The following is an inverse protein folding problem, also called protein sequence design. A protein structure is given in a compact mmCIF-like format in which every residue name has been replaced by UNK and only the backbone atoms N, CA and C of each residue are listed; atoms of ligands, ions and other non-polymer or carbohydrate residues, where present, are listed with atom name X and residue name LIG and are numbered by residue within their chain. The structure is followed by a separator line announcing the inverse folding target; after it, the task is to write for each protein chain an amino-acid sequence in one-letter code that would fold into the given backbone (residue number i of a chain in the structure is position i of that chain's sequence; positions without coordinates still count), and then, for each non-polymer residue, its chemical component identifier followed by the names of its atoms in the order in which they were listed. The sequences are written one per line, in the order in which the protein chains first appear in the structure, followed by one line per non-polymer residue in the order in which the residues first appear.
data_IF_058445938050
#
_entry.id   IF_058445938050
#
_cell.length_a   1.000
_cell.length_b   1.000
_cell.length_c   1.000
_cell.angle_alpha   90.00
_cell.angle_beta   90.00
_cell.angle_gamma   90.00
#
_symmetry.space_group_name_H-M   'P 1'
#
loop_
_entity.id
_entity.type
_entity.pdbx_description
1 polymer ?
#
# COMPACT_ATOMS: atom_id res chain seq x y z
N UNK A 1 -14.95 25.99 18.84
CA UNK A 1 -15.23 25.69 17.93
C UNK A 1 -14.87 24.47 18.35
N UNK A 2 -16.14 23.21 17.72
CA UNK A 2 -15.83 22.12 17.12
C UNK A 2 -15.17 21.62 16.17
N UNK A 3 -13.95 20.69 16.28
CA UNK A 3 -13.90 20.29 14.81
C UNK A 3 -14.24 18.93 14.46
N UNK A 4 -15.18 18.67 13.40
CA UNK A 4 -15.35 16.98 13.16
C UNK A 4 -14.26 15.99 12.44
N UNK A 5 -14.26 14.93 13.31
CA UNK A 5 -13.29 14.02 12.88
C UNK A 5 -13.68 13.00 12.46
N UNK A 6 -13.25 12.10 11.25
CA UNK A 6 -13.96 11.04 10.98
C UNK A 6 -13.18 10.09 11.11
N UNK A 7 -13.14 9.18 11.49
CA UNK A 7 -12.36 7.82 11.41
C UNK A 7 -13.09 6.70 10.50
N UNK A 8 -12.48 6.24 9.71
CA UNK A 8 -12.80 5.24 9.02
C UNK A 8 -13.06 4.04 9.89
N UNK A 9 -13.98 3.11 9.73
CA UNK A 9 -14.16 1.40 9.81
C UNK A 9 -13.10 0.74 9.52
N UNK A 10 -12.59 -0.62 10.12
CA UNK A 10 -12.06 -1.60 9.50
C UNK A 10 -12.66 -2.48 9.09
N UNK A 11 -13.39 -1.94 8.15
CA UNK A 11 -14.67 -3.02 7.51
C UNK A 11 -13.87 -3.04 6.04
N UNK A 12 -13.40 -4.62 5.65
CA UNK A 12 -12.90 -4.89 4.32
C UNK A 12 -13.69 -5.32 3.65
N UNK A 13 -15.24 -5.34 3.37
CA UNK A 13 -16.05 -6.14 2.85
C UNK A 13 -16.57 -5.33 1.31
N UNK A 14 -15.82 -6.24 0.25
CA UNK A 14 -16.25 -5.87 -1.40
C UNK A 14 -14.51 -4.94 -1.68
N UNK A 15 -13.98 -4.62 -0.48
CA UNK A 15 -12.67 -4.49 -0.92
C UNK A 15 -11.81 -5.03 -2.18
N UNK A 16 -11.01 -5.00 -3.05
CA UNK A 16 -10.15 -5.52 -4.02
C UNK A 16 -8.69 -4.90 -3.29
N UNK A 17 -8.08 -5.74 -2.58
CA UNK A 17 -6.41 -5.51 -2.49
C UNK A 17 -5.68 -6.26 -3.35
N UNK A 18 -4.67 -5.26 -4.02
CA UNK A 18 -3.40 -5.75 -4.34
C UNK A 18 -1.70 -5.76 -3.33
N UNK A 19 -1.16 -7.11 -3.62
CA UNK A 19 0.15 -7.35 -2.42
C UNK A 19 1.05 -7.23 -3.97
N UNK A 20 2.36 -7.08 -2.92
CA UNK A 20 3.70 -6.98 -3.32
C UNK A 20 4.00 -7.28 -2.64
N UNK A 21 5.10 -8.60 -2.86
CA UNK A 21 5.89 -9.36 -1.56
C UNK A 21 7.41 -9.36 -2.33
N UNK A 22 8.84 -9.18 -1.76
CA UNK A 22 9.75 -9.10 -1.76
C UNK A 22 10.57 -10.66 -1.04
N UNK A 23 10.67 -11.33 -2.01
CA UNK A 23 11.84 -12.71 -1.65
C UNK A 23 12.94 -12.39 -1.24
N UNK A 24 13.47 -11.66 -0.54
CA UNK A 24 14.57 -11.08 -0.13
C UNK A 24 14.24 -10.69 1.23
N UNK A 25 15.41 -11.94 2.24
CA UNK A 25 14.55 -11.80 3.68
C UNK A 25 13.45 -12.71 3.32
N UNK A 26 13.51 -13.91 3.19
CA UNK A 26 11.89 -14.91 2.97
C UNK A 26 11.43 -15.36 4.33
N UNK A 27 12.14 -15.55 5.68
CA UNK A 27 11.42 -15.64 6.55
C UNK A 27 10.80 -14.57 7.12
N UNK A 28 11.56 -13.61 7.21
CA UNK A 28 10.61 -12.26 7.67
C UNK A 28 9.68 -12.10 6.58
N UNK A 29 9.86 -12.02 5.62
CA UNK A 29 8.51 -11.73 4.25
C UNK A 29 7.33 -12.70 4.22
N UNK A 30 8.02 -14.17 4.94
CA UNK A 30 6.73 -14.94 5.05
C UNK A 30 6.04 -14.68 6.21
N UNK A 31 6.34 -13.98 6.92
CA UNK A 31 6.02 -13.99 8.49
C UNK A 31 4.63 -12.60 8.12
N UNK A 32 5.56 -11.55 7.57
CA UNK A 32 4.58 -10.06 7.28
C UNK A 32 3.36 -10.94 6.00
N UNK A 33 3.46 -11.15 5.22
CA UNK A 33 2.72 -12.19 4.16
C UNK A 33 1.35 -12.66 5.13
N UNK A 34 2.00 -13.41 5.98
CA UNK A 34 0.95 -14.43 6.83
C UNK A 34 0.08 -13.96 7.62
N UNK A 35 1.16 -12.56 8.60
CA UNK A 35 0.04 -12.16 9.41
C UNK A 35 -1.22 -10.72 8.81
N UNK A 36 -0.58 -10.42 7.33
CA UNK A 36 -1.00 -9.44 6.67
C UNK A 36 -2.33 -10.61 5.23
N UNK A 37 -2.32 -11.43 5.40
CA UNK A 37 -3.38 -11.35 4.51
C UNK A 37 -4.76 -12.74 6.16
N UNK A 38 -3.70 -13.11 7.28
CA UNK A 38 -5.06 -13.39 8.54
C UNK A 38 -5.61 -12.12 8.89
N UNK A 39 -4.92 -10.98 8.90
CA UNK A 39 -6.06 -10.06 9.56
C UNK A 39 -6.71 -9.29 7.82
N UNK A 40 -6.24 -9.11 6.75
CA UNK A 40 -7.31 -9.12 5.93
C UNK A 40 -8.73 -9.84 5.96
N UNK A 41 -8.40 -11.13 5.89
CA UNK A 41 -9.21 -12.13 6.15
C UNK A 41 -9.89 -11.47 7.14
N UNK A 42 -9.30 -11.68 8.54
CA UNK A 42 -10.33 -11.13 9.49
C UNK A 42 -11.19 -9.71 9.96
N UNK A 43 -10.65 -8.81 8.60
CA UNK A 43 -11.31 -7.51 8.53
C UNK A 43 -12.23 -7.54 7.28
N UNK A 44 -12.34 -8.84 6.88
CA UNK A 44 -13.66 -9.50 5.97
C UNK A 44 -13.53 -8.69 4.34
N UNK A 45 -12.40 -8.73 4.37
CA UNK A 45 -11.62 -9.18 2.69
C UNK A 45 -11.64 -10.27 2.12
N UNK A 46 -12.71 -10.75 1.23
CA UNK A 46 -12.78 -12.05 0.45
C UNK A 46 -11.43 -12.30 -0.19
N UNK A 47 -11.10 -14.03 0.26
CA UNK A 47 -10.20 -14.25 -0.28
C UNK A 47 -9.63 -14.27 -2.06
N UNK A 48 -10.44 -14.55 -2.82
CA UNK A 48 -10.46 -13.67 -4.21
C UNK A 48 -10.48 -12.14 -4.71
N UNK A 49 -10.69 -11.89 -3.64
CA UNK A 49 -10.29 -10.12 -4.15
C UNK A 49 -8.97 -9.86 -3.52
N UNK A 50 -8.25 -10.72 -3.12
CA UNK A 50 -6.96 -10.57 -3.20
C UNK A 50 -6.04 -10.95 -4.02
N UNK A 51 -5.37 -10.14 -4.53
CA UNK A 51 -4.09 -10.66 -5.78
C UNK A 51 -2.72 -10.77 -5.23
N UNK A 52 -2.02 -11.43 -4.82
CA UNK A 52 -0.55 -11.29 -4.28
C UNK A 52 0.61 -11.99 -5.47
N UNK A 53 1.47 -10.63 -5.73
CA UNK A 53 2.58 -11.28 -6.66
C UNK A 53 4.07 -11.08 -5.82
N UNK A 54 4.61 -11.78 -6.20
CA UNK A 54 6.09 -11.82 -6.05
C UNK A 54 7.32 -11.66 -6.56
N UNK A 55 8.61 -10.72 -6.16
CA UNK A 55 9.52 -10.12 -6.58
C UNK A 55 10.84 -10.46 -5.85
N UNK A 56 11.74 -10.13 -6.94
CA UNK A 56 13.46 -10.86 -6.15
C UNK A 56 13.42 -9.85 -4.96
N UNK A 57 13.57 -8.72 -4.79
CA UNK A 57 13.67 -8.04 -3.79
C UNK A 57 13.49 -6.59 -3.79
N UNK A 58 13.04 -5.30 -2.66
CA UNK A 58 12.69 -4.75 -2.08
C UNK A 58 12.36 -3.38 -3.60
N UNK A 59 13.48 -3.12 -4.33
CA UNK A 59 13.52 -2.26 -5.20
C UNK A 59 12.68 -2.35 -6.39
N UNK A 60 12.28 -3.72 -6.75
CA UNK A 60 11.41 -4.23 -8.03
C UNK A 60 9.62 -3.92 -7.34
N UNK A 61 9.44 -3.57 -5.87
CA UNK A 61 7.94 -3.83 -5.74
C UNK A 61 7.15 -2.57 -5.73
N UNK A 62 7.82 -1.04 -5.92
CA UNK A 62 7.46 -0.32 -6.85
C UNK A 62 6.84 -0.67 -8.03
N UNK A 63 7.58 -1.08 -9.04
CA UNK A 63 7.75 -1.19 -10.68
C UNK A 63 6.34 -2.05 -10.24
N UNK A 64 6.04 -3.45 -9.63
CA UNK A 64 4.67 -4.08 -9.66
C UNK A 64 3.81 -3.26 -9.21
N UNK A 65 3.53 -2.36 -8.06
CA UNK A 65 2.98 -1.88 -7.79
C UNK A 65 2.11 -0.49 -8.45
N UNK A 66 2.90 -0.13 -9.52
CA UNK A 66 2.98 0.57 -10.62
C UNK A 66 1.84 0.50 -11.51
N UNK A 67 2.47 -1.17 -11.89
CA UNK A 67 1.60 -2.03 -12.68
C UNK A 67 0.25 -2.12 -12.49
N UNK A 68 -0.21 -2.54 -10.95
CA UNK A 68 -1.20 -2.91 -10.42
C UNK A 68 -1.80 -1.91 -10.31
N UNK A 69 -1.91 -0.62 -9.85
CA UNK A 69 -2.28 0.55 -9.60
C UNK A 69 -3.31 0.61 -11.21
N UNK A 70 -2.35 0.87 -12.71
CA UNK A 70 -2.28 1.16 -13.40
C UNK A 70 -4.00 0.52 -14.16
N UNK A 71 -4.30 -0.71 -13.71
CA UNK A 71 -4.95 -1.59 -14.26
C UNK A 71 -6.48 -1.14 -13.36
N UNK A 72 -6.31 0.01 -12.61
CA UNK A 72 -7.78 0.32 -11.87
C UNK A 72 -8.51 -0.71 -10.87
N UNK A 73 -8.10 -1.74 -10.87
CA UNK A 73 -8.47 -2.39 -10.13
C UNK A 73 -8.68 -3.04 -8.98
N UNK A 74 -8.00 -2.41 -7.96
CA UNK A 74 -7.76 -1.91 -6.49
C UNK A 74 -7.70 -1.06 -5.59
N UNK A 75 -8.40 -1.11 -4.75
CA UNK A 75 -9.01 0.04 -4.05
C UNK A 75 -8.29 0.32 -2.94
N UNK A 76 -6.95 -0.50 -2.68
CA UNK A 76 -5.86 -0.51 -1.97
C UNK A 76 -4.72 -1.58 -2.44
N UNK A 77 -3.34 -1.23 -2.02
CA UNK A 77 -2.44 -1.81 -2.22
C UNK A 77 -0.95 -1.62 -0.90
N UNK A 78 -0.59 -3.09 -1.06
CA UNK A 78 0.01 -3.92 -0.01
C UNK A 78 1.89 -3.98 -0.23
N UNK A 79 3.02 -3.06 0.09
CA UNK A 79 4.00 -3.22 -0.14
C UNK A 79 4.61 -4.48 1.17
N UNK A 80 5.33 -5.13 0.75
CA UNK A 80 5.72 -6.11 1.78
C UNK A 80 6.89 -6.74 1.52
N UNK A 81 8.10 -6.05 2.61
CA UNK A 81 9.52 -6.83 2.20
C UNK A 81 10.22 -6.10 3.45
N UNK A 82 11.46 -6.92 3.07
CA UNK A 82 12.40 -6.36 4.25
C UNK A 82 14.14 -5.80 3.86
N UNK A 83 14.31 -5.29 4.03
CA UNK A 83 16.00 -4.87 3.89
C UNK A 83 16.50 -5.00 5.34
N UNK A 84 17.55 -5.54 5.77
CA UNK A 84 18.56 -5.80 6.99
C UNK A 84 19.86 -4.87 6.59
N UNK A 85 19.96 -4.03 7.47
CA UNK A 85 21.69 -3.44 7.30
C UNK A 85 22.80 -4.71 7.49
N UNK A 86 23.66 -4.91 6.34
CA UNK A 86 24.45 -5.08 6.41
C UNK A 86 25.70 -4.07 6.54
N UNK A 87 27.01 -4.41 5.62
CA UNK A 87 28.16 -3.92 5.88
C UNK A 87 28.35 -2.83 5.12
N UNK A 88 27.68 -2.30 4.32
CA UNK A 88 27.74 -1.30 2.61
C UNK A 88 26.32 -0.05 2.78
N UNK A 89 26.78 0.60 1.76
CA UNK A 89 25.40 1.67 1.82
C UNK A 89 24.21 1.13 1.12
N UNK A 90 24.42 0.19 0.69
CA UNK A 90 23.61 -1.02 -0.17
C UNK A 90 22.59 -0.81 0.76
N UNK A 91 21.98 -0.70 2.07
CA UNK A 91 20.90 -0.85 3.14
C UNK A 91 20.06 0.45 2.81
N UNK A 92 21.50 1.72 2.84
CA UNK A 92 20.59 3.27 2.71
C UNK A 92 19.90 3.41 1.49
N UNK A 93 20.40 2.86 0.49
CA UNK A 93 20.25 2.66 -0.85
C UNK A 93 18.37 2.37 -1.03
N UNK A 94 18.90 0.89 -0.88
CA UNK A 94 17.58 0.22 -1.20
C UNK A 94 16.53 0.35 -0.15
N UNK A 95 16.55 0.92 1.19
CA UNK A 95 15.96 1.42 2.32
C UNK A 95 14.76 2.64 1.92
N UNK A 96 15.66 3.78 0.98
CA UNK A 96 15.09 4.61 0.82
C UNK A 96 14.53 4.79 -0.51
N UNK A 97 15.11 4.34 -1.32
CA UNK A 97 15.03 3.81 -2.75
C UNK A 97 13.56 3.40 -2.84
N UNK A 98 13.54 1.97 -2.46
CA UNK A 98 11.79 1.10 -2.16
C UNK A 98 11.28 2.02 -1.58
N UNK A 99 11.44 2.33 -0.77
CA UNK A 99 10.24 3.62 -0.04
C UNK A 99 9.52 4.68 -0.61
N UNK A 100 10.89 5.72 -1.21
CA UNK A 100 10.39 6.75 -2.54
C UNK A 100 9.37 6.14 -3.23
N UNK A 101 10.06 4.85 -3.99
CA UNK A 101 9.06 4.05 -5.30
C UNK A 101 7.58 3.99 -4.80
N UNK A 102 7.42 3.70 -3.90
CA UNK A 102 6.60 2.81 -3.00
C UNK A 102 5.37 4.32 -3.22
N UNK A 103 5.92 5.78 -2.32
CA UNK A 103 5.30 6.56 -2.11
C UNK A 103 4.73 7.34 -3.59
N UNK A 104 5.71 7.42 -4.64
CA UNK A 104 5.29 8.37 -5.98
C UNK A 104 4.28 7.41 -6.65
N UNK A 105 3.86 5.66 -6.43
CA UNK A 105 3.27 5.07 -6.59
C UNK A 105 1.86 5.48 -6.37
N UNK A 106 1.84 6.05 -4.91
CA UNK A 106 0.85 6.16 -4.38
C UNK A 106 0.82 8.03 -4.89
N UNK A 107 1.25 8.51 -4.92
CA UNK A 107 0.69 10.07 -4.81
C UNK A 107 0.35 9.94 -6.83
N UNK A 108 0.63 8.89 -7.96
CA UNK A 108 0.39 9.55 -9.18
C UNK A 108 -0.36 8.78 -9.42
N UNK A 109 -1.10 7.58 -8.65
CA UNK A 109 -2.42 7.10 -9.02
C UNK A 109 -3.92 7.63 -8.08
N UNK A 110 -3.24 8.05 -7.60
CA UNK A 110 -3.99 8.47 -6.17
C UNK A 110 -4.87 7.21 -5.44
N UNK A 111 -3.65 6.62 -5.29
CA UNK A 111 -4.21 5.18 -4.88
C UNK A 111 -3.64 4.64 -3.45
N UNK A 112 -4.36 4.45 -2.62
CA UNK A 112 -3.30 4.00 -1.24
C UNK A 112 -3.18 3.05 -1.14
N UNK A 113 -1.42 3.26 -0.72
CA UNK A 113 -0.50 2.06 -0.30
C UNK A 113 0.09 2.13 0.71
N UNK A 114 0.25 1.46 1.49
CA UNK A 114 0.15 0.53 2.62
C UNK A 114 1.92 -0.09 2.53
N UNK A 115 2.77 0.85 3.23
CA UNK A 115 4.37 -0.02 3.31
C UNK A 115 4.13 -0.17 4.16
N UNK A 116 4.95 -1.64 4.31
CA UNK A 116 5.18 -2.71 5.16
C UNK A 116 6.51 -3.18 4.76
N UNK A 117 7.27 -2.56 4.41
CA UNK A 117 8.76 -2.70 3.75
C UNK A 117 10.12 -2.65 5.00
N UNK A 118 10.06 -3.67 6.01
CA UNK A 118 10.98 -2.89 6.82
C UNK A 118 12.13 -2.32 6.98
N UNK A 119 12.83 -1.57 7.74
CA UNK A 119 13.95 -1.59 7.31
C UNK A 119 14.62 -1.64 8.67
N UNK A 120 14.99 -2.75 8.97
CA UNK A 120 16.42 -2.79 10.56
C UNK A 120 17.43 -2.97 10.27
N UNK A 121 18.05 -2.74 11.80
CA UNK A 121 19.46 -3.07 11.87
C UNK A 121 19.88 -4.50 12.29
N UNK A 122 18.70 -5.04 12.92
CA UNK A 122 19.38 -6.52 12.80
C UNK A 122 18.35 -7.60 12.31
N UNK A 123 18.40 -9.07 12.40
CA UNK A 123 17.42 -9.99 12.38
C UNK A 123 16.69 -10.25 13.51
N UNK A 124 16.51 -10.35 14.42
CA UNK A 124 15.99 -9.82 15.37
C UNK A 124 14.81 -9.17 15.44
N UNK A 125 15.24 -7.78 15.42
CA UNK A 125 14.14 -6.57 15.19
C UNK A 125 13.65 -6.88 13.64
N UNK A 126 14.03 -7.38 12.66
CA UNK A 126 13.03 -8.15 11.43
C UNK A 126 12.04 -8.73 11.71
N UNK A 127 12.29 -10.34 12.58
CA UNK A 127 11.52 -11.27 13.17
C UNK A 127 10.66 -10.81 14.34
N UNK A 128 10.55 -9.76 14.99
CA UNK A 128 9.90 -9.43 15.80
C UNK A 128 8.76 -8.13 15.49
N UNK A 129 8.89 -7.61 14.60
CA UNK A 129 8.31 -6.77 13.68
C UNK A 129 7.18 -7.24 12.99
N UNK A 130 7.89 -8.55 12.20
CA UNK A 130 6.92 -8.39 10.99
C UNK A 130 5.61 -9.20 10.90
N UNK A 131 5.16 -9.93 11.81
CA UNK A 131 3.88 -10.36 12.37
C UNK A 131 3.25 -9.11 12.75
N UNK A 132 3.10 -8.12 13.19
CA UNK A 132 2.77 -6.96 14.27
C UNK A 132 2.60 -6.20 12.50
N UNK A 133 3.90 -5.75 11.69
CA UNK A 133 4.05 -5.09 10.71
C UNK A 133 2.99 -5.53 9.28
N UNK A 134 2.78 -6.64 9.43
CA UNK A 134 2.20 -7.49 8.00
C UNK A 134 0.79 -6.98 8.36
N UNK A 135 0.25 -7.17 10.12
CA UNK A 135 -0.95 -6.78 10.28
C UNK A 135 -1.59 -5.60 10.30
N UNK A 136 -0.23 -4.49 10.92
CA UNK A 136 -1.00 -3.08 10.69
C UNK A 136 -1.03 -2.59 9.11
N UNK A 137 -0.50 -3.56 7.87
CA UNK A 137 -0.34 -3.08 6.56
C UNK A 137 -1.97 -3.29 5.87
N UNK A 138 -2.59 -4.76 6.66
CA UNK A 138 -3.67 -4.47 6.26
C UNK A 138 -4.63 -3.64 7.16
N UNK A 139 -4.64 -3.38 8.03
CA UNK A 139 -5.40 -2.49 8.51
C UNK A 139 -5.69 -1.21 7.91
N UNK A 140 -4.16 -0.78 7.48
CA UNK A 140 -3.88 0.60 7.06
C UNK A 140 -4.21 0.31 5.54
N UNK A 141 -4.36 -0.60 4.98
CA UNK A 141 -5.09 -0.85 3.71
C UNK A 141 -6.45 -0.59 3.52
N UNK A 142 -7.07 -1.29 4.33
CA UNK A 142 -8.65 -1.20 4.89
C UNK A 142 -8.90 -0.14 5.04
N UNK A 143 -8.25 0.91 6.05
CA UNK A 143 -8.91 2.06 6.84
C UNK A 143 -8.56 3.48 5.99
N UNK A 144 -7.51 3.10 5.29
CA UNK A 144 -7.21 4.09 3.51
C UNK A 144 -8.31 4.16 2.70
N UNK A 145 -8.25 2.68 2.26
CA UNK A 145 -9.30 2.56 1.10
C UNK A 145 -10.70 2.94 1.69
N UNK A 146 -11.49 3.08 2.92
CA UNK A 146 -12.73 3.79 3.22
C UNK A 146 -12.73 4.85 3.67
N UNK A 147 -10.97 5.42 3.91
CA UNK A 147 -11.02 6.88 3.88
C UNK A 147 -11.51 7.76 2.18
N UNK A 148 -10.91 6.53 1.42
CA UNK A 148 -10.77 7.39 0.07
C UNK A 148 -11.98 7.03 -0.69
N UNK A 149 -12.92 6.31 0.13
CA UNK A 149 -14.38 5.85 -0.78
C UNK A 149 -15.15 7.31 0.06
N UNK A 150 -14.68 7.96 1.24
CA UNK A 150 -15.46 8.76 2.29
C UNK A 150 -14.90 10.10 1.67
N UNK A 151 -13.49 10.63 1.35
CA UNK A 151 -13.39 11.51 0.45
C UNK A 151 -13.91 11.76 -0.53
N UNK A 152 -14.26 10.77 -1.60
CA UNK A 152 -14.89 10.98 -3.05
C UNK A 152 -16.48 11.10 -2.87
N UNK A 153 -17.38 10.66 -2.18
CA UNK A 153 -18.16 11.78 -1.52
C UNK A 153 -18.72 13.30 -1.49
N UNK A 154 -17.42 13.93 -1.49
CA UNK A 154 -16.97 15.00 -1.60
C UNK A 154 -17.16 15.91 -3.00
N UNK A 155 -16.89 14.76 -4.15
CA UNK A 155 -17.36 14.68 -5.12
C UNK A 155 -15.70 15.74 -5.61
N UNK A 156 -15.53 15.90 -7.42
CA UNK A 156 -14.48 16.83 -7.74
C UNK A 156 -15.49 17.90 -7.40
N UNK A 157 -14.59 19.24 -7.62
CA UNK A 157 -15.45 20.19 -7.31
C UNK A 157 -16.11 20.20 -8.51
N UNK A 158 -17.91 20.55 -8.61
CA UNK A 158 -18.53 20.99 -9.62
C UNK A 158 -18.31 21.87 -10.88
N UNK A 159 -16.75 22.44 -10.65
CA UNK A 159 -16.70 23.45 -12.00
C UNK A 159 -15.35 22.92 -12.22
N UNK A 160 -14.70 22.03 -12.76
CA UNK A 160 -14.22 21.83 -13.96
C UNK A 160 -14.45 21.37 -15.17
N UNK A 161 -15.96 22.07 -16.02
CA UNK A 161 -16.13 21.95 -17.20
C UNK A 161 -15.42 22.11 -18.12
N UNK A 162 -14.54 21.19 -18.53
CA UNK A 162 -13.19 21.20 -19.94
C UNK A 162 -13.92 21.56 -20.53
N UNK A 163 -15.93 21.40 -20.87
CA UNK A 163 -15.90 21.35 -22.48
C UNK A 163 -16.31 23.54 -22.55
N UNK A 164 -16.17 24.25 -21.64
CA UNK A 164 -16.17 25.28 -21.70
C UNK A 164 -14.80 26.25 -22.36
N UNK A 165 -13.88 25.36 -22.51
CA UNK A 165 -12.70 26.06 -23.29
C UNK A 165 -12.62 25.97 -24.63
N UNK A 166 -13.56 25.45 -25.21
CA UNK A 166 -13.94 24.97 -26.70
C UNK A 166 -14.48 26.06 -27.74
N UNK A 167 -15.30 26.94 -26.91
CA UNK A 167 -16.43 27.83 -27.42
C UNK A 167 -15.97 29.09 -27.50
N UNK A 168 -14.68 29.12 -28.21
CA UNK A 168 -14.01 30.89 -28.13
C UNK A 168 -13.04 30.82 -29.36
N UNK A 169 -13.16 30.79 -30.50
CA UNK A 169 -12.45 30.85 -32.08
C UNK A 169 -13.16 30.83 -33.02
N UNK A 170 -14.07 31.92 -33.29
CA UNK A 170 -14.24 32.58 -34.43
C UNK A 170 -13.43 34.00 -34.87
#
# INVERSE_FOLDING_TARGET
MSVEVFQAELDGQGLRIGIVQSRFNEAVCTALRESCLAELIRLGVAEQDISLCTVPGALEIPFVLHRMASTGEFDALIALGAVIRGETYHFELVSNESGRGIQAVANEFGLPVANAVLTTNTDEQAAVRAPVKGAEAAQVAVEMARLDEWLDSFGPPDDFDLLSLEGGRD
#
